data_IF_868994674778
#
_entry.id   IF_868994674778
#
_cell.length_a   1.000
_cell.length_b   1.000
_cell.length_c   1.000
_cell.angle_alpha   90.00
_cell.angle_beta   90.00
_cell.angle_gamma   90.00
#
_symmetry.space_group_name_H-M   'P 1'
#
loop_
_entity.id
_entity.type
_entity.pdbx_description
1 polymer ?
#
# COMPACT_ATOMS: atom_id res chain seq x y z
N UNK A 1 3.24 27.23 -2.50
CA UNK A 1 2.91 26.21 -3.08
C UNK A 1 1.53 25.80 -3.23
N UNK A 2 0.61 26.32 -2.21
CA UNK A 2 -0.70 26.19 -3.48
C UNK A 2 -0.63 26.44 -4.60
N UNK A 3 -0.74 27.54 -5.53
CA UNK A 3 -0.56 27.80 -6.45
C UNK A 3 -0.16 26.95 -7.74
N UNK A 4 1.29 26.26 -7.03
CA UNK A 4 1.50 25.09 -8.13
C UNK A 4 0.19 23.90 -7.97
N UNK A 5 0.25 23.69 -7.10
CA UNK A 5 -0.74 22.60 -6.64
C UNK A 5 -2.19 22.40 -7.07
N UNK A 6 -2.36 23.86 -6.93
CA UNK A 6 -3.72 24.08 -7.88
C UNK A 6 -3.62 24.16 -9.46
N UNK A 7 -2.40 24.94 -9.71
CA UNK A 7 -2.42 24.60 -11.32
C UNK A 7 -2.21 23.13 -12.01
N UNK A 8 -1.60 22.27 -11.21
CA UNK A 8 -1.50 21.14 -11.52
C UNK A 8 -2.43 20.58 -11.19
N UNK A 9 -3.97 20.83 -10.21
CA UNK A 9 -4.48 20.29 -10.10
C UNK A 9 -6.16 20.50 -11.45
N UNK A 10 -5.82 21.81 -11.69
CA UNK A 10 -6.76 22.23 -13.22
C UNK A 10 -6.45 21.43 -14.86
N UNK A 11 -4.73 21.32 -15.04
CA UNK A 11 -4.26 20.70 -15.97
C UNK A 11 -4.37 19.19 -15.67
N UNK A 12 -4.68 18.83 -14.64
CA UNK A 12 -5.23 17.11 -14.67
C UNK A 12 -6.79 17.31 -14.73
N UNK A 13 -7.31 17.90 -14.12
CA UNK A 13 -8.65 18.10 -14.78
C UNK A 13 -9.23 17.98 -16.07
N UNK A 14 -8.40 18.75 -16.72
CA UNK A 14 -8.75 19.26 -18.54
C UNK A 14 -7.66 17.92 -19.03
N UNK A 15 -6.59 17.65 -18.39
CA UNK A 15 -6.23 16.19 -19.17
C UNK A 15 -7.33 15.11 -19.17
N UNK A 16 -7.86 14.97 -17.81
CA UNK A 16 -8.95 14.26 -18.05
C UNK A 16 -10.31 14.23 -18.62
N UNK A 17 -10.52 15.78 -18.79
CA UNK A 17 -11.87 15.82 -19.98
C UNK A 17 -11.13 15.45 -21.32
N UNK A 18 -10.11 15.71 -21.50
CA UNK A 18 -9.26 15.43 -23.41
C UNK A 18 -9.24 14.03 -23.65
N UNK A 19 -9.32 12.67 -22.65
CA UNK A 19 -9.15 11.71 -22.47
C UNK A 19 -7.13 11.55 -22.68
N UNK A 20 -6.82 12.51 -22.09
CA UNK A 20 -5.12 12.62 -21.97
C UNK A 20 -4.59 11.44 -20.70
N UNK A 21 -4.28 10.44 -20.87
CA UNK A 21 -3.86 9.51 -20.03
C UNK A 21 -2.47 9.88 -19.38
N UNK A 22 -2.21 10.20 -20.15
CA UNK A 22 -0.09 10.71 -19.87
C UNK A 22 -0.43 11.91 -19.05
N UNK A 23 -1.37 12.92 -19.45
CA UNK A 23 -1.39 14.10 -18.61
C UNK A 23 -1.66 13.84 -17.42
N UNK A 24 -2.78 12.94 -17.25
CA UNK A 24 -3.92 12.57 -15.87
C UNK A 24 -2.30 12.23 -14.96
N UNK A 25 -0.98 11.30 -15.43
CA UNK A 25 -0.62 10.79 -14.38
C UNK A 25 0.13 11.66 -14.22
N UNK A 26 0.73 12.66 -15.31
CA UNK A 26 2.35 13.59 -15.26
C UNK A 26 1.83 14.32 -14.43
N UNK A 27 0.84 15.45 -14.69
CA UNK A 27 0.16 16.37 -13.24
C UNK A 27 0.17 15.95 -11.98
N UNK A 28 -0.33 14.44 -11.92
CA UNK A 28 -0.58 13.67 -10.54
C UNK A 28 1.00 13.83 -10.06
N UNK A 29 2.10 13.03 -10.67
CA UNK A 29 3.59 12.96 -10.27
C UNK A 29 4.28 14.27 -10.08
N UNK A 30 3.41 15.49 -10.52
CA UNK A 30 4.30 16.37 -10.49
C UNK A 30 3.88 17.13 -9.27
N UNK A 31 2.70 16.48 -8.33
CA UNK A 31 2.43 16.83 -7.11
C UNK A 31 3.13 15.68 -6.03
N UNK A 32 3.46 14.49 -6.29
CA UNK A 32 3.65 13.82 -5.60
C UNK A 32 5.10 13.71 -5.44
N UNK A 33 5.97 14.09 -6.57
CA UNK A 33 7.46 14.29 -6.26
C UNK A 33 7.83 15.08 -5.36
N UNK A 34 7.47 16.70 -5.38
CA UNK A 34 8.00 17.60 -4.40
C UNK A 34 8.21 16.70 -3.21
N UNK A 35 6.93 16.26 -2.57
CA UNK A 35 7.20 15.60 -1.37
C UNK A 35 7.93 14.69 -0.96
N UNK A 36 8.17 13.80 -2.64
CA UNK A 36 9.10 12.56 -2.24
C UNK A 36 10.62 13.30 -2.54
N UNK A 37 10.69 14.60 -3.08
CA UNK A 37 12.05 14.86 -3.25
C UNK A 37 12.62 15.58 -1.77
N UNK A 38 11.71 16.13 -1.04
CA UNK A 38 12.10 16.82 0.07
C UNK A 38 12.11 15.73 0.92
N UNK A 39 12.19 14.29 1.08
CA UNK A 39 12.10 13.07 1.99
C UNK A 39 13.26 12.39 1.17
N UNK A 40 14.20 13.54 0.24
CA UNK A 40 15.69 12.20 -0.60
C UNK A 40 16.57 12.20 0.59
N UNK A 41 17.37 10.85 0.65
CA UNK A 41 18.56 10.59 1.15
C UNK A 41 19.27 10.95 0.86
N UNK A 42 20.28 12.03 0.64
CA UNK A 42 21.46 12.32 -0.16
C UNK A 42 22.91 11.27 0.45
N UNK A 43 22.58 11.06 1.78
CA UNK A 43 23.75 9.95 1.77
C UNK A 43 23.55 8.70 1.23
N UNK A 44 22.54 8.42 0.66
CA UNK A 44 22.43 7.34 -0.20
C UNK A 44 23.21 7.77 -2.16
N UNK A 45 23.54 9.02 -2.12
CA UNK A 45 24.23 9.43 -3.44
C UNK A 45 25.91 8.83 -3.10
N UNK A 46 26.24 7.74 -4.41
CA UNK A 46 27.50 7.73 -4.65
C UNK A 46 28.25 8.51 -5.75
N UNK A 47 29.51 8.61 -5.55
CA UNK A 47 30.47 9.05 -6.39
C UNK A 47 30.25 7.68 -7.31
N UNK A 48 30.62 7.50 -8.49
CA UNK A 48 30.46 6.44 -9.73
C UNK A 48 31.57 7.29 -10.58
N UNK A 49 32.84 6.42 -10.77
CA UNK A 49 34.08 6.57 -12.03
C UNK A 49 34.00 5.17 -12.49
N UNK A 50 33.84 5.58 -14.04
CA UNK A 50 34.14 4.72 -14.92
C UNK A 50 35.21 4.64 -15.41
N UNK A 51 36.18 3.99 -15.61
CA UNK A 51 37.31 3.76 -16.19
C UNK A 51 37.40 2.79 -17.12
N UNK A 52 38.68 2.38 -17.55
CA UNK A 52 39.04 1.53 -18.71
C UNK A 52 39.66 -0.17 -17.79
N UNK A 53 39.45 -0.85 -18.01
CA UNK A 53 39.90 -1.76 -17.31
C UNK A 53 41.37 -1.83 -17.28
N UNK A 54 41.71 -1.55 -18.50
CA UNK A 54 43.57 -1.16 -18.39
C UNK A 54 44.10 -0.19 -18.04
N UNK A 55 43.20 0.48 -16.56
CA UNK A 55 43.73 1.65 -15.76
C UNK A 55 44.05 1.01 -14.31
N UNK A 56 44.30 -0.25 -14.00
CA UNK A 56 43.97 -1.47 -13.04
C UNK A 56 44.86 -0.32 -11.87
N UNK A 57 45.85 0.12 -12.24
CA UNK A 57 46.72 0.54 -11.02
C UNK A 57 45.43 2.02 -10.45
N UNK A 58 44.45 2.86 -10.95
CA UNK A 58 43.82 3.39 -10.66
C UNK A 58 42.38 3.42 -9.63
N UNK A 59 41.83 1.88 -10.39
CA UNK A 59 40.89 1.18 -10.17
C UNK A 59 41.68 0.36 -9.02
N UNK A 60 42.83 -0.28 -8.48
CA UNK A 60 43.53 -0.30 -6.94
C UNK A 60 43.83 0.97 -6.19
N UNK A 61 43.90 1.91 -7.04
CA UNK A 61 43.83 3.18 -5.71
C UNK A 61 42.34 2.96 -5.40
N UNK A 62 41.72 3.17 -5.97
CA UNK A 62 40.10 3.19 -5.53
C UNK A 62 39.99 2.32 -5.07
N UNK A 63 40.02 1.33 -4.60
CA UNK A 63 39.24 -0.15 -4.38
C UNK A 63 40.77 0.16 -2.63
N UNK A 64 41.46 0.44 -2.42
CA UNK A 64 42.35 0.99 -1.37
C UNK A 64 41.64 1.96 -0.36
N UNK A 65 40.88 2.40 -1.30
CA UNK A 65 39.90 3.71 -0.20
C UNK A 65 39.13 3.48 1.00
N UNK A 66 39.11 4.30 1.83
CA UNK A 66 37.76 3.47 3.18
C UNK A 66 36.56 4.34 2.07
N UNK A 67 36.34 4.78 1.35
CA UNK A 67 34.98 5.30 0.21
C UNK A 67 34.40 4.03 -0.24
N UNK A 68 35.26 3.06 -0.45
CA UNK A 68 34.86 2.14 -1.47
C UNK A 68 34.00 0.72 -0.87
N UNK A 69 33.03 1.03 -2.16
CA UNK A 69 31.27 0.09 -1.99
C UNK A 69 31.89 -1.27 -2.65
N UNK A 70 32.88 -0.80 -4.28
CA UNK A 70 32.20 -2.24 -4.49
C UNK A 70 32.65 -1.63 -6.23
N UNK A 71 32.67 -2.80 -7.26
CA UNK A 71 32.94 -2.62 -8.59
C UNK A 71 32.13 -3.13 -9.13
N UNK A 72 31.76 -2.70 -10.68
CA UNK A 72 31.06 -3.21 -11.58
C UNK A 72 31.40 -3.26 -12.94
N UNK A 73 32.23 -4.79 -13.86
CA UNK A 73 32.84 -4.30 -14.99
C UNK A 73 31.26 -4.60 -15.89
N UNK A 74 31.94 -3.84 -17.10
CA UNK A 74 31.08 -3.71 -18.16
C UNK A 74 31.29 -4.41 -19.54
N UNK A 75 30.86 -4.82 -20.39
CA UNK A 75 31.35 -5.44 -21.81
C UNK A 75 32.29 -4.45 -22.28
N UNK A 76 32.91 -3.97 -23.17
CA UNK A 76 33.62 -3.18 -23.87
C UNK A 76 34.81 -3.10 -22.79
N UNK A 77 35.28 -3.39 -21.67
CA UNK A 77 36.50 -3.39 -21.30
C UNK A 77 36.35 -1.37 -20.27
N UNK A 78 34.94 -1.57 -19.73
CA UNK A 78 34.98 -0.42 -18.69
C UNK A 78 34.04 -0.77 -17.39
N UNK A 79 34.82 -0.57 -16.55
CA UNK A 79 34.64 -0.70 -14.84
C UNK A 79 34.28 0.41 -13.98
N UNK A 80 32.77 0.37 -13.62
CA UNK A 80 32.09 1.53 -12.57
C UNK A 80 33.04 0.70 -11.26
N UNK A 81 33.42 1.92 -10.54
CA UNK A 81 33.88 1.64 -9.52
C UNK A 81 33.00 2.45 -8.59
N UNK A 82 32.33 2.23 -7.19
CA UNK A 82 31.25 2.99 -6.52
C UNK A 82 31.88 3.74 -5.19
N UNK A 83 31.52 4.55 -5.17
CA UNK A 83 32.98 5.40 -4.14
C UNK A 83 31.24 5.84 -3.00
N UNK A 84 31.07 5.64 -1.49
CA UNK A 84 31.10 6.68 -1.15
C UNK A 84 31.28 8.40 -1.32
N UNK A 85 30.09 9.46 -1.10
CA UNK A 85 30.75 10.78 -0.92
C UNK A 85 31.60 10.88 0.42
N UNK A 86 32.92 11.63 0.49
CA UNK A 86 33.66 11.74 2.01
C UNK A 86 32.87 13.24 2.22
N UNK A 87 32.11 13.49 1.75
CA UNK A 87 31.08 14.99 2.46
C UNK A 87 29.84 15.01 1.80
N UNK A 88 28.79 15.30 2.50
CA UNK A 88 27.35 15.00 2.39
C UNK A 88 26.78 15.99 3.02
N UNK A 89 26.38 16.98 1.97
CA UNK A 89 25.48 18.36 2.38
C UNK A 89 24.47 18.03 2.39
N UNK A 90 23.66 18.17 3.69
CA UNK A 90 22.51 17.68 3.81
C UNK A 90 21.47 19.24 3.60
N UNK A 91 20.95 19.17 2.41
CA UNK A 91 20.36 20.35 1.39
C UNK A 91 18.79 19.85 1.27
N UNK A 92 18.00 18.78 2.01
CA UNK A 92 17.20 18.45 1.90
C UNK A 92 15.91 18.95 2.94
N UNK A 93 15.01 19.56 2.52
CA UNK A 93 14.29 20.15 3.79
C UNK A 93 13.27 19.25 4.27
N UNK A 94 13.98 18.40 4.67
CA UNK A 94 13.07 16.60 5.06
C UNK A 94 12.15 17.18 6.47
N UNK A 95 12.47 18.10 7.47
CA UNK A 95 11.08 18.79 8.31
C UNK A 95 9.60 18.63 7.80
N UNK A 96 10.39 19.28 6.56
CA UNK A 96 8.60 19.55 5.65
C UNK A 96 8.05 17.93 4.83
N UNK A 97 8.93 17.21 4.59
CA UNK A 97 8.44 16.13 4.20
C UNK A 97 7.67 15.35 5.30
N UNK A 98 8.16 15.42 6.46
CA UNK A 98 8.15 14.67 7.72
C UNK A 98 6.63 15.36 8.36
N UNK A 99 6.33 16.46 8.28
CA UNK A 99 5.36 17.35 8.66
C UNK A 99 3.96 17.35 7.42
N UNK A 100 4.01 16.80 6.45
CA UNK A 100 3.20 16.54 5.30
C UNK A 100 2.58 15.36 5.25
N UNK A 101 3.33 14.23 5.81
CA UNK A 101 3.69 12.84 6.25
C UNK A 101 2.30 12.81 7.32
N UNK A 102 2.62 13.52 8.77
CA UNK A 102 1.85 13.87 9.74
C UNK A 102 0.97 14.23 9.67
N UNK A 103 0.69 15.24 8.77
CA UNK A 103 -0.64 15.69 8.74
C UNK A 103 -1.57 14.91 7.86
N UNK A 104 -1.34 14.29 6.99
CA UNK A 104 -1.99 13.15 5.93
C UNK A 104 -2.33 12.32 7.06
N UNK A 105 -1.66 11.54 7.93
CA UNK A 105 -2.20 10.67 8.95
C UNK A 105 -2.97 11.18 9.65
N UNK A 106 -2.85 12.14 10.46
CA UNK A 106 -3.42 13.19 11.02
C UNK A 106 -5.42 13.27 10.77
N UNK A 107 -5.26 13.80 9.12
CA UNK A 107 -6.31 14.09 8.43
C UNK A 107 -7.39 12.35 8.80
N UNK A 108 -6.52 11.42 8.19
CA UNK A 108 -6.96 10.15 8.39
C UNK A 108 -7.71 9.48 9.61
N UNK A 109 -7.00 9.78 10.87
CA UNK A 109 -6.95 9.30 11.65
C UNK A 109 -8.20 10.74 12.50
N UNK A 110 -8.36 11.56 12.24
CA UNK A 110 -9.45 12.55 12.55
C UNK A 110 -10.69 12.35 11.76
N UNK A 111 -10.99 11.72 10.30
CA UNK A 111 -12.09 11.30 9.99
C UNK A 111 -12.57 10.30 10.45
N UNK A 112 -11.63 9.15 10.88
CA UNK A 112 -11.99 7.94 11.48
C UNK A 112 -12.57 7.94 12.81
N UNK A 113 -11.49 8.46 13.77
CA UNK A 113 -11.98 8.61 15.56
C UNK A 113 -12.81 10.21 15.92
N UNK A 114 -12.58 11.13 14.83
CA UNK A 114 -13.52 12.10 15.07
C UNK A 114 -14.92 12.33 14.47
N UNK A 115 -15.29 11.39 13.13
CA UNK A 115 -16.55 11.27 12.66
C UNK A 115 -16.83 10.01 12.49
N UNK A 116 -16.18 8.93 11.82
CA UNK A 116 -16.89 7.27 11.87
C UNK A 116 -17.13 7.14 13.26
N UNK A 117 -16.11 6.90 14.37
CA UNK A 117 -16.42 6.28 15.72
C UNK A 117 -17.35 6.98 16.87
N UNK A 118 -17.00 8.17 16.20
CA UNK A 118 -18.54 9.08 17.41
C UNK A 118 -19.67 8.75 16.85
N UNK A 119 -20.30 8.90 15.17
CA UNK A 119 -21.34 8.66 15.25
C UNK A 119 -21.56 7.39 14.88
N UNK A 120 -21.01 6.36 14.58
CA UNK A 120 -21.80 5.04 14.44
C UNK A 120 -21.14 4.30 15.88
N UNK A 121 -19.96 4.42 16.91
CA UNK A 121 -19.97 3.37 17.83
C UNK A 121 -19.09 2.07 17.72
N UNK A 122 -20.21 1.19 18.02
CA UNK A 122 -19.75 -0.01 17.91
C UNK A 122 -20.23 -0.68 16.34
N UNK A 123 -20.96 -0.15 15.90
CA UNK A 123 -21.48 -0.11 14.48
C UNK A 123 -20.77 0.06 13.35
N UNK A 124 -19.81 0.68 13.90
CA UNK A 124 -18.61 0.47 12.77
C UNK A 124 -17.11 -0.07 13.22
N UNK A 125 -16.46 -0.87 12.10
CA UNK A 125 -15.23 -1.63 12.41
C UNK A 125 -14.51 -1.47 10.85
N UNK A 126 -13.22 -0.97 11.22
CA UNK A 126 -12.31 -0.75 10.45
C UNK A 126 -11.44 -2.33 10.24
N UNK A 127 -11.65 -2.48 8.75
CA UNK A 127 -11.25 -3.76 8.07
C UNK A 127 -9.50 -3.63 7.88
N UNK A 128 -9.48 -2.47 7.13
CA UNK A 128 -8.15 -1.98 6.17
C UNK A 128 -7.58 -1.00 6.07
N UNK A 129 -6.62 -0.75 6.19
CA UNK A 129 -6.08 0.46 5.58
C UNK A 129 -4.85 0.57 4.64
N UNK A 130 -4.75 1.33 4.29
CA UNK A 130 -3.32 1.76 2.57
C UNK A 130 -3.18 3.11 2.73
N UNK A 131 -2.39 3.76 3.47
CA UNK A 131 -1.84 5.28 3.01
C UNK A 131 -3.24 6.17 3.46
N UNK A 132 -4.03 6.43 2.28
CA UNK A 132 -5.05 7.37 1.96
C UNK A 132 -6.21 6.97 1.68
N UNK A 133 -6.84 5.41 2.24
CA UNK A 133 -7.97 4.77 1.95
C UNK A 133 -8.37 3.73 2.96
N UNK A 134 -9.60 3.41 3.52
CA UNK A 134 -9.99 2.78 4.38
C UNK A 134 -11.21 1.93 3.83
N UNK A 135 -10.57 0.83 4.35
CA UNK A 135 -12.09 -0.20 4.27
C UNK A 135 -12.71 -0.23 5.65
N UNK A 136 -13.98 0.01 5.43
CA UNK A 136 -14.74 -0.21 6.81
C UNK A 136 -16.29 -0.36 6.67
N UNK A 137 -16.78 -1.37 7.73
CA UNK A 137 -18.01 -1.92 7.91
C UNK A 137 -18.44 -1.38 8.75
N UNK A 138 -19.70 -1.05 8.05
CA UNK A 138 -20.48 0.40 8.94
C UNK A 138 -21.88 -0.51 9.26
N UNK A 139 -22.86 -0.58 9.77
CA UNK A 139 -24.29 -0.73 10.23
C UNK A 139 -24.88 0.37 10.45
N UNK A 140 -25.70 0.56 9.44
CA UNK A 140 -26.66 1.90 9.34
C UNK A 140 -27.53 1.43 8.01
N UNK A 141 -28.85 2.66 8.53
CA UNK A 141 -29.99 2.35 7.76
C UNK A 141 -29.13 2.59 6.03
N UNK A 142 -28.91 3.59 5.55
CA UNK A 142 -28.74 4.52 4.72
C UNK A 142 -27.31 5.16 4.39
N UNK A 143 -25.99 4.42 4.36
CA UNK A 143 -24.78 5.43 4.19
C UNK A 143 -24.51 6.28 3.13
N UNK A 144 -25.37 5.89 2.02
CA UNK A 144 -25.51 7.29 1.02
C UNK A 144 -25.89 8.67 1.48
N UNK A 145 -27.32 7.86 2.12
CA UNK A 145 -27.94 9.55 3.41
C UNK A 145 -26.99 10.21 3.94
N UNK A 146 -26.51 9.35 4.99
CA UNK A 146 -25.47 9.30 6.37
C UNK A 146 -24.40 10.41 5.48
N UNK A 147 -23.84 10.34 4.05
CA UNK A 147 -22.89 10.90 3.45
C UNK A 147 -23.44 12.02 2.80
N UNK A 148 -24.48 11.73 2.53
CA UNK A 148 -24.95 13.31 1.90
C UNK A 148 -25.41 14.39 3.43
N UNK A 149 -25.46 14.53 4.00
CA UNK A 149 -25.65 15.35 5.52
C UNK A 149 -23.81 15.75 5.26
N UNK A 150 -22.86 15.26 4.49
CA UNK A 150 -21.77 16.16 4.89
C UNK A 150 -20.84 16.09 3.91
N UNK A 151 -20.99 17.16 3.58
CA UNK A 151 -20.34 17.37 2.19
C UNK A 151 -19.21 18.33 1.95
N UNK A 152 -19.03 18.64 3.49
CA UNK A 152 -17.79 19.38 3.75
C UNK A 152 -16.62 17.94 4.20
N UNK A 153 -17.19 16.73 4.56
CA UNK A 153 -16.20 16.08 4.61
C UNK A 153 -16.42 14.73 3.04
N UNK A 154 -17.27 14.26 2.27
CA UNK A 154 -17.55 13.38 1.75
C UNK A 154 -17.33 14.33 0.02
N UNK A 155 -16.43 13.85 -0.83
CA UNK A 155 -16.60 14.07 -2.32
C UNK A 155 -17.89 13.61 -2.98
N UNK A 156 -19.04 14.33 -3.06
CA UNK A 156 -20.06 13.45 -3.10
C UNK A 156 -20.30 13.67 -4.94
N UNK A 157 -19.94 14.36 -5.62
CA UNK A 157 -19.62 14.70 -7.05
C UNK A 157 -18.80 13.92 -8.01
N UNK A 158 -17.51 13.44 -7.28
CA UNK A 158 -16.31 12.69 -7.61
C UNK A 158 -15.60 14.20 -8.41
N UNK A 159 -15.84 15.00 -7.60
CA UNK A 159 -15.12 15.94 -8.75
C UNK A 159 -13.82 16.63 -8.00
N UNK A 160 -13.34 15.80 -7.45
CA UNK A 160 -11.80 15.55 -6.97
C UNK A 160 -11.52 16.80 -6.26
N UNK A 161 -12.08 17.13 -5.51
CA UNK A 161 -11.92 18.43 -4.53
C UNK A 161 -10.83 18.12 -3.37
N UNK A 162 -9.96 19.00 -2.90
CA UNK A 162 -8.86 18.58 -2.19
C UNK A 162 -9.85 18.67 -0.59
N UNK A 163 -8.93 17.18 -0.56
CA UNK A 163 -9.05 16.98 1.21
C UNK A 163 -10.46 16.53 1.88
N UNK A 164 -11.36 15.95 0.67
CA UNK A 164 -12.42 15.49 1.23
C UNK A 164 -12.68 13.71 0.84
N UNK A 165 -13.31 12.95 1.37
CA UNK A 165 -13.02 11.60 1.57
C UNK A 165 -14.38 11.14 0.34
N UNK A 166 -13.89 10.73 -0.95
CA UNK A 166 -14.32 9.80 -1.83
C UNK A 166 -14.66 8.86 -1.90
N UNK A 167 -15.70 8.13 -2.43
CA UNK A 167 -16.05 6.69 -2.52
C UNK A 167 -15.33 6.02 -3.84
N UNK A 168 -14.65 5.36 -3.33
CA UNK A 168 -13.53 4.44 -4.90
C UNK A 168 -14.63 3.45 -5.49
N UNK A 169 -15.61 3.23 -4.67
CA UNK A 169 -16.59 2.00 -5.32
C UNK A 169 -17.44 2.38 -5.87
N UNK A 170 -17.86 3.90 -5.83
CA UNK A 170 -18.67 4.96 -6.68
C UNK A 170 -20.08 4.48 -6.84
N UNK A 171 -20.29 4.05 -5.22
CA UNK A 171 -21.73 3.81 -5.29
C UNK A 171 -22.09 2.27 -5.23
N UNK A 172 -21.54 1.70 -5.54
CA UNK A 172 -21.22 0.11 -5.45
C UNK A 172 -21.05 -0.62 -4.25
N UNK A 173 -21.34 -0.82 -3.24
CA UNK A 173 -21.83 -1.74 -1.94
C UNK A 173 -20.41 -2.99 -1.93
N UNK A 174 -19.67 -2.86 -1.02
CA UNK A 174 -18.82 -4.10 -1.04
C UNK A 174 -19.36 -5.35 -0.44
N UNK A 175 -19.47 -6.17 -1.21
CA UNK A 175 -20.14 -7.42 -0.66
C UNK A 175 -18.88 -8.17 0.39
N UNK A 176 -17.98 -8.67 -0.41
CA UNK A 176 -16.92 -9.42 0.44
C UNK A 176 -15.40 -8.59 0.20
N UNK A 177 -14.86 -8.56 1.27
CA UNK A 177 -13.22 -8.16 1.57
C UNK A 177 -12.64 -9.20 2.18
N UNK A 178 -11.20 -9.52 1.71
CA UNK A 178 -10.13 -10.24 1.80
C UNK A 178 -8.90 -9.65 2.56
N UNK A 179 -8.45 -9.11 3.34
CA UNK A 179 -7.05 -8.26 3.56
C UNK A 179 -6.15 -9.39 4.01
N UNK A 180 -5.33 -9.84 3.82
CA UNK A 180 -4.30 -10.92 3.93
C UNK A 180 -3.28 -9.95 4.39
N UNK A 181 -3.04 -9.41 3.91
CA UNK A 181 -1.52 -8.59 4.62
C UNK A 181 -1.46 -7.07 3.85
N UNK A 182 -0.65 -5.91 4.61
CA UNK A 182 -0.06 -4.57 3.95
C UNK A 182 -0.12 -4.92 2.54
N UNK A 183 -0.76 -3.99 2.00
CA UNK A 183 -0.54 -3.90 0.25
C UNK A 183 -1.22 -5.59 -0.39
N UNK A 184 -2.00 -6.59 0.22
CA UNK A 184 -2.36 -7.22 -0.41
C UNK A 184 -3.76 -7.80 0.30
N UNK A 185 -5.11 -7.55 -0.46
CA UNK A 185 -6.43 -7.64 -0.31
C UNK A 185 -6.89 -7.70 -1.68
N UNK A 186 -8.10 -8.39 -1.80
CA UNK A 186 -9.12 -8.34 -2.94
C UNK A 186 -10.71 -7.82 -2.03
N UNK A 187 -11.38 -7.47 -2.91
CA UNK A 187 -12.70 -6.93 -2.71
C UNK A 187 -13.70 -6.80 -4.28
N UNK A 188 -14.62 -7.31 -3.19
CA UNK A 188 -15.45 -7.53 -4.45
C UNK A 188 -16.87 -6.96 -4.05
N UNK A 189 -17.57 -6.31 -4.85
CA UNK A 189 -18.63 -5.83 -4.76
C UNK A 189 -20.11 -6.44 -4.74
N UNK A 190 -21.43 -6.25 -4.38
CA UNK A 190 -22.36 -7.02 -3.61
C UNK A 190 -22.52 -7.06 -5.06
N UNK A 191 -23.29 -8.75 -5.30
CA UNK A 191 -24.13 -9.31 -6.35
C UNK A 191 -23.49 -9.51 -7.66
N UNK A 192 -22.34 -9.40 -6.89
CA UNK A 192 -21.11 -10.42 -8.45
C UNK A 192 -20.96 -11.43 -7.68
N UNK A 193 -21.57 -12.83 -8.49
CA UNK A 193 -20.98 -14.34 -8.36
C UNK A 193 -19.83 -14.85 -8.35
N UNK A 194 -18.71 -15.01 -8.17
CA UNK A 194 -17.65 -15.32 -8.20
C UNK A 194 -17.56 -16.52 -9.31
N UNK A 195 -18.39 -16.86 -9.30
CA UNK A 195 -19.08 -18.64 -10.65
C UNK A 195 -19.80 -18.27 -11.81
N UNK A 196 -20.52 -16.92 -12.14
CA UNK A 196 -20.91 -16.66 -13.33
C UNK A 196 -19.99 -16.56 -14.73
N UNK A 197 -19.93 -17.94 -15.55
CA UNK A 197 -19.28 -17.69 -16.59
C UNK A 197 -19.34 -17.12 -17.66
N UNK A 198 -18.35 -16.86 -18.52
CA UNK A 198 -18.02 -15.45 -19.05
C UNK A 198 -18.67 -15.01 -19.88
N UNK A 199 -19.55 -14.10 -19.57
CA UNK A 199 -20.47 -13.65 -20.47
C UNK A 199 -19.97 -13.01 -21.77
N UNK A 200 -19.63 -13.12 -23.09
CA UNK A 200 -18.94 -11.99 -23.95
C UNK A 200 -19.42 -10.76 -23.88
N UNK A 201 -20.59 -10.43 -23.67
CA UNK A 201 -20.66 -8.66 -24.29
C UNK A 201 -20.96 -8.01 -22.92
N UNK A 202 -20.15 -7.99 -21.85
CA UNK A 202 -19.96 -6.65 -21.18
C UNK A 202 -18.47 -6.33 -21.44
N UNK A 203 -19.19 -4.88 -21.68
CA UNK A 203 -17.95 -3.90 -22.34
C UNK A 203 -17.07 -3.55 -21.38
N UNK A 204 -16.76 -4.13 -19.74
CA UNK A 204 -16.16 -3.12 -18.93
C UNK A 204 -15.27 -4.48 -18.10
N UNK A 205 -13.99 -5.17 -18.50
CA UNK A 205 -14.34 -6.29 -17.79
C UNK A 205 -13.14 -6.02 -16.67
N UNK A 206 -13.15 -4.41 -15.64
CA UNK A 206 -12.73 -4.07 -14.47
C UNK A 206 -13.81 -4.10 -13.66
N UNK A 207 -15.54 -4.22 -14.03
CA UNK A 207 -16.65 -4.34 -12.67
C UNK A 207 -16.61 -5.71 -12.47
N UNK A 208 -16.38 -6.47 -13.28
CA UNK A 208 -16.51 -7.97 -13.27
C UNK A 208 -15.70 -9.01 -12.00
N UNK A 209 -14.55 -8.34 -12.02
CA UNK A 209 -13.43 -9.09 -11.16
C UNK A 209 -13.51 -8.44 -9.97
N UNK A 210 -13.51 -7.26 -9.40
CA UNK A 210 -13.79 -6.63 -8.32
C UNK A 210 -12.12 -5.96 -7.99
N UNK A 211 -11.63 -5.35 -6.95
CA UNK A 211 -10.35 -5.10 -6.96
C UNK A 211 -9.13 -5.97 -6.12
N UNK A 212 -8.06 -6.50 -7.20
CA UNK A 212 -7.22 -7.30 -6.40
C UNK A 212 -5.98 -6.29 -6.31
N UNK A 213 -5.21 -6.47 -4.95
CA UNK A 213 -3.70 -6.05 -4.69
C UNK A 213 -2.75 -7.36 -4.09
N UNK A 214 -1.56 -7.85 -4.43
CA UNK A 214 -1.09 -8.54 -4.07
C UNK A 214 0.32 -7.63 -4.47
N UNK A 215 0.99 -6.77 -2.88
CA UNK A 215 2.58 -5.87 -3.44
C UNK A 215 3.51 -7.69 -3.69
N UNK A 216 4.12 -7.64 -4.68
CA UNK A 216 5.33 -8.16 -5.16
C UNK A 216 5.12 -9.29 -6.34
N UNK A 217 4.00 -9.36 -6.70
CA UNK A 217 3.15 -10.10 -7.64
C UNK A 217 2.79 -9.09 -8.84
N UNK A 218 3.26 -9.57 -10.14
CA UNK A 218 3.06 -8.41 -11.39
C UNK A 218 1.28 -8.63 -11.18
N UNK A 219 0.90 -7.00 -12.41
CA UNK A 219 -0.14 -6.76 -12.30
C UNK A 219 -0.77 -8.11 -12.73
N UNK A 220 -0.58 -8.91 -14.17
CA UNK A 220 -0.57 -9.17 -15.41
C UNK A 220 -1.26 -10.61 -14.35
N UNK A 221 -0.19 -11.06 -14.02
CA UNK A 221 -0.52 -12.35 -13.22
C UNK A 221 -1.80 -12.23 -11.76
N UNK A 222 -1.64 -10.91 -11.29
CA UNK A 222 -2.58 -11.03 -10.28
C UNK A 222 -4.41 -10.82 -11.20
N UNK A 223 -4.07 -10.21 -12.09
CA UNK A 223 -5.56 -10.39 -13.23
C UNK A 223 -5.47 -11.57 -13.64
N UNK A 224 -4.75 -12.81 -14.12
CA UNK A 224 -5.14 -13.99 -14.31
C UNK A 224 -5.61 -15.08 -13.72
N UNK A 225 -4.22 -14.77 -12.36
CA UNK A 225 -4.24 -16.04 -11.27
C UNK A 225 -4.77 -16.07 -10.05
N UNK A 226 -5.08 -14.83 -9.75
CA UNK A 226 -5.36 -14.01 -8.67
C UNK A 226 -6.35 -13.45 -7.98
N UNK A 227 -7.82 -14.17 -8.87
CA UNK A 227 -9.08 -14.06 -8.36
C UNK A 227 -9.40 -13.93 -6.96
N UNK A 228 -10.92 -13.23 -6.80
CA UNK A 228 -11.07 -13.17 -5.20
C UNK A 228 -11.32 -14.70 -4.30
N UNK A 229 -11.73 -15.82 -5.26
CA UNK A 229 -11.77 -17.17 -4.56
C UNK A 229 -10.47 -17.65 -3.66
N UNK A 230 -9.46 -17.30 -4.59
CA UNK A 230 -7.49 -17.29 -4.44
C UNK A 230 -7.34 -16.63 -2.57
N UNK A 231 -8.09 -15.86 -2.69
CA UNK A 231 -7.85 -15.07 -1.66
C UNK A 231 -8.84 -15.45 -0.28
N UNK A 232 -9.73 -16.10 -0.23
CA UNK A 232 -10.57 -16.82 0.49
C UNK A 232 -10.03 -18.09 1.06
N UNK A 233 -9.70 -19.12 -0.23
CA UNK A 233 -8.88 -20.43 -0.33
C UNK A 233 -7.46 -20.07 0.61
N UNK A 234 -6.64 -19.21 0.35
CA UNK A 234 -5.46 -18.93 0.91
C UNK A 234 -5.58 -18.35 2.62
N UNK A 235 -6.95 -17.55 3.05
CA UNK A 235 -7.17 -17.51 3.98
C UNK A 235 -7.54 -18.47 5.24
N UNK A 236 -8.55 -19.59 4.31
CA UNK A 236 -9.16 -20.48 4.99
C UNK A 236 -8.26 -21.73 5.32
N UNK A 237 -7.33 -21.71 4.15
CA UNK A 237 -6.04 -23.38 4.32
C UNK A 237 -4.88 -22.96 4.98
N UNK A 238 -4.86 -21.57 4.57
CA UNK A 238 -3.46 -21.10 5.75
C UNK A 238 -2.46 -21.43 4.81
N UNK A 239 -2.36 -21.86 3.52
CA UNK A 239 -1.70 -22.08 2.56
C UNK A 239 -1.21 -20.86 1.57
N UNK A 240 0.33 -20.57 1.45
CA UNK A 240 1.44 -19.52 0.96
C UNK A 240 0.62 -19.93 -0.51
N UNK A 241 0.68 -19.10 -1.26
CA UNK A 241 1.04 -19.36 -3.00
C UNK A 241 1.94 -18.97 -3.68
N UNK A 242 2.34 -19.62 -5.18
CA UNK A 242 3.62 -19.27 -5.60
C UNK A 242 3.40 -19.41 -6.97
N UNK A 243 3.83 -17.98 -7.64
CA UNK A 243 3.51 -17.81 -8.85
C UNK A 243 4.72 -17.63 -9.96
N UNK A 244 4.54 -18.12 -11.31
CA UNK A 244 5.57 -17.74 -12.30
C UNK A 244 5.92 -16.41 -12.80
N UNK A 245 7.07 -15.35 -12.55
CA UNK A 245 6.53 -14.10 -13.30
C UNK A 245 7.71 -13.76 -14.10
N UNK A 246 8.35 -13.65 -15.25
CA UNK A 246 8.52 -13.67 -16.79
C UNK A 246 8.93 -11.95 -16.43
N UNK A 247 9.86 -11.58 -16.62
CA UNK A 247 10.61 -10.00 -16.59
C UNK A 247 11.83 -9.88 -17.52
N UNK A 248 11.75 -8.80 -18.59
CA UNK A 248 13.26 -8.17 -18.75
C UNK A 248 14.02 -8.09 -17.58
N UNK A 249 15.18 -8.55 -17.67
CA UNK A 249 16.63 -7.70 -16.57
C UNK A 249 17.42 -7.69 -17.37
N UNK A 250 18.19 -6.54 -17.59
CA UNK A 250 19.12 -6.00 -17.82
C UNK A 250 20.82 -6.99 -16.99
N UNK A 251 21.79 -7.48 -17.06
CA UNK A 251 22.99 -7.88 -16.79
C UNK A 251 23.67 -7.63 -18.04
N UNK A 252 24.75 -6.62 -17.51
CA UNK A 252 25.62 -6.19 -18.25
C UNK A 252 25.56 -5.67 -20.01
N UNK A 253 24.48 -4.56 -19.50
CA UNK A 253 23.63 -4.35 -20.99
C UNK A 253 22.78 -5.38 -22.02
N UNK A 254 22.97 -6.53 -21.53
CA UNK A 254 22.61 -8.11 -22.02
C UNK A 254 21.01 -7.75 -21.81
N UNK A 255 20.04 -7.79 -22.52
CA UNK A 255 18.37 -7.87 -21.81
C UNK A 255 18.09 -9.27 -21.93
N UNK A 256 17.58 -10.20 -20.50
CA UNK A 256 17.38 -11.62 -20.90
C UNK A 256 16.32 -11.41 -20.04
N UNK A 257 15.06 -12.46 -20.52
CA UNK A 257 13.86 -12.82 -20.15
C UNK A 257 14.28 -13.88 -18.99
N UNK A 258 13.74 -13.57 -17.56
CA UNK A 258 14.29 -13.80 -16.99
C UNK A 258 12.79 -14.56 -15.71
N UNK A 259 12.93 -16.13 -15.54
CA UNK A 259 11.46 -17.02 -15.03
C UNK A 259 12.08 -16.79 -13.21
N UNK A 260 11.11 -16.05 -12.65
CA UNK A 260 11.30 -16.00 -11.28
C UNK A 260 10.18 -16.41 -10.52
N UNK A 261 10.13 -17.81 -9.82
CA UNK A 261 9.16 -18.02 -8.90
C UNK A 261 9.22 -17.22 -8.25
N UNK A 262 7.94 -16.76 -7.48
CA UNK A 262 7.65 -15.50 -6.37
C UNK A 262 6.60 -15.91 -5.46
N UNK A 263 7.07 -15.74 -4.81
CA UNK A 263 5.77 -16.07 -3.05
C UNK A 263 4.37 -15.36 -3.87
N UNK A 264 3.32 -15.60 -3.50
CA UNK A 264 2.19 -14.65 -3.99
C UNK A 264 1.42 -13.85 -3.26
N UNK A 265 -0.31 -14.93 -3.20
CA UNK A 265 -0.48 -14.67 -1.63
C UNK A 265 0.13 -15.32 -0.31
N UNK A 266 -0.26 -14.96 0.52
CA UNK A 266 0.39 -15.38 1.98
C UNK A 266 -0.45 -14.91 3.12
N UNK A 267 -0.89 -15.95 4.20
CA UNK A 267 -1.93 -15.29 4.93
C UNK A 267 -1.35 -14.91 6.12
N UNK A 268 -0.39 -15.18 6.18
CA UNK A 268 0.62 -14.54 7.42
C UNK A 268 1.07 -13.15 7.34
N UNK A 269 0.59 -12.55 8.19
CA UNK A 269 0.88 -10.95 8.45
C UNK A 269 1.90 -10.90 9.63
N UNK A 270 3.51 -10.88 9.45
CA UNK A 270 3.99 -10.50 10.53
C UNK A 270 3.76 -9.12 11.26
N UNK A 271 3.59 -8.39 11.00
CA UNK A 271 2.72 -6.98 11.31
C UNK A 271 1.84 -7.20 12.98
N UNK A 272 0.92 -8.57 12.47
CA UNK A 272 -0.11 -8.20 13.70
C UNK A 272 -0.21 -9.86 14.32
N UNK A 273 -0.97 -9.31 15.12
CA UNK A 273 -1.26 -11.01 16.01
C UNK A 273 -2.92 -11.23 15.28
N UNK A 274 -2.51 -12.20 14.99
CA UNK A 274 -3.99 -13.32 14.76
C UNK A 274 -4.40 -13.72 15.50
N UNK A 275 -5.80 -13.41 15.50
CA UNK A 275 -6.72 -13.97 16.20
C UNK A 275 -7.18 -15.57 16.36
N UNK A 276 -7.41 -16.55 17.28
CA UNK A 276 -7.93 -18.16 16.76
C UNK A 276 -8.98 -18.48 15.64
N UNK A 277 -10.07 -17.39 15.56
CA UNK A 277 -10.75 -17.42 14.43
C UNK A 277 -9.56 -17.41 12.90
N UNK A 278 -8.56 -16.81 13.13
CA UNK A 278 -8.03 -17.05 11.67
C UNK A 278 -8.05 -15.50 11.24
N UNK A 279 -9.41 -14.61 11.48
CA UNK A 279 -9.89 -13.58 10.71
C UNK A 279 -9.21 -12.59 11.32
N UNK A 280 -9.55 -12.18 12.65
CA UNK A 280 -9.63 -11.17 12.90
C UNK A 280 -8.21 -10.80 13.61
N UNK A 281 -7.49 -9.34 13.59
CA UNK A 281 -6.08 -9.23 13.86
C UNK A 281 -6.31 -8.33 14.66
N UNK A 282 -5.00 -8.35 16.14
CA UNK A 282 -4.74 -7.02 16.39
C UNK A 282 -3.13 -6.48 16.33
N UNK A 283 -2.79 -5.40 16.51
CA UNK A 283 -1.36 -4.67 16.40
C UNK A 283 -0.79 -5.35 17.43
N UNK A 284 0.74 -5.56 17.58
CA UNK A 284 1.44 -6.20 18.24
C UNK A 284 1.23 -4.72 19.33
N UNK A 285 1.68 -5.12 20.83
CA UNK A 285 1.83 -4.42 21.87
C UNK A 285 -0.37 -3.72 22.09
N UNK A 286 -1.43 -4.62 21.66
CA UNK A 286 -2.60 -4.02 22.15
C UNK A 286 -3.02 -4.68 23.15
N UNK A 287 -3.22 -4.29 24.06
CA UNK A 287 -3.86 -4.44 25.78
C UNK A 287 -4.67 -5.18 25.88
N UNK A 288 -5.43 -5.88 25.01
CA UNK A 288 -6.17 -7.23 24.98
C UNK A 288 -5.32 -8.52 24.57
N UNK A 289 -4.19 -8.62 23.77
CA UNK A 289 -3.11 -9.24 23.66
C UNK A 289 -2.53 -9.75 25.16
N UNK A 290 -2.41 -8.42 26.05
CA UNK A 290 -1.47 -8.25 27.16
C UNK A 290 -2.59 -8.96 28.01
N UNK A 291 -4.18 -8.76 28.26
CA UNK A 291 -4.74 -9.64 28.80
C UNK A 291 -5.05 -10.90 28.32
N UNK A 292 -5.61 -11.33 27.27
CA UNK A 292 -5.00 -12.75 27.00
C UNK A 292 -3.95 -13.68 27.61
N UNK A 293 -2.85 -13.04 27.24
CA UNK A 293 -1.49 -13.61 27.88
C UNK A 293 -1.94 -13.50 29.38
N UNK A 294 -1.94 -12.71 30.14
CA UNK A 294 -2.40 -13.59 31.58
C UNK A 294 -3.49 -14.24 31.65
N UNK A 295 -4.51 -14.13 30.76
CA UNK A 295 -5.54 -15.63 31.62
C UNK A 295 -5.21 -17.05 31.08
N UNK A 296 -4.02 -16.82 29.96
CA UNK A 296 -3.36 -18.34 29.84
C UNK A 296 -2.53 -18.74 30.98
N UNK A 297 -1.77 -17.50 31.55
CA UNK A 297 -1.22 -17.79 32.19
C UNK A 297 -1.10 -18.78 33.73
N UNK A 298 -2.86 -18.14 34.03
CA UNK A 298 -3.87 -18.41 34.86
C UNK A 298 -4.58 -19.81 34.32
N UNK A 299 -3.78 -20.77 33.50
CA UNK A 299 -4.51 -21.92 33.04
C UNK A 299 -5.87 -21.81 32.46
N UNK A 300 -6.05 -20.81 32.11
CA UNK A 300 -7.39 -20.80 31.53
C UNK A 300 -7.41 -21.41 29.66
N UNK A 301 -8.10 -21.91 29.38
CA UNK A 301 -8.48 -22.57 27.52
C UNK A 301 -8.02 -20.79 26.99
N UNK A 302 -7.18 -21.58 26.11
CA UNK A 302 -6.73 -20.44 24.61
C UNK A 302 -8.23 -19.66 24.18
N UNK A 303 -9.23 -20.54 24.02
CA UNK A 303 -11.03 -19.79 23.44
C UNK A 303 -11.40 -19.12 24.55
N UNK A 304 -10.94 -19.39 25.39
CA UNK A 304 -12.21 -18.40 26.74
C UNK A 304 -10.90 -17.03 27.02
N UNK A 305 -9.73 -17.23 26.92
CA UNK A 305 -8.80 -16.44 27.19
C UNK A 305 -9.50 -15.39 26.38
N UNK A 306 -9.10 -16.07 24.90
CA UNK A 306 -9.27 -15.05 23.83
C UNK A 306 -10.90 -14.28 23.96
N UNK A 307 -12.08 -14.89 24.12
CA UNK A 307 -13.46 -14.75 24.42
C UNK A 307 -13.69 -13.55 25.14
N UNK A 308 -12.84 -13.71 26.71
CA UNK A 308 -12.67 -12.74 28.07
C UNK A 308 -12.34 -11.18 27.31
N UNK A 309 -10.58 -11.42 26.58
CA UNK A 309 -9.90 -10.54 26.49
C UNK A 309 -10.81 -9.64 25.42
N UNK A 310 -11.48 -9.98 24.39
CA UNK A 310 -12.00 -9.53 23.20
C UNK A 310 -13.52 -8.76 24.22
N UNK A 311 -14.04 -8.82 24.86
CA UNK A 311 -15.37 -8.55 25.47
C UNK A 311 -14.56 -7.26 26.61
N UNK A 312 -13.96 -7.38 26.86
CA UNK A 312 -12.73 -7.06 27.85
C UNK A 312 -13.30 -4.76 27.64
N UNK A 313 -13.70 -4.35 28.26
CA UNK A 313 -13.62 -2.74 27.43
C UNK A 313 -12.88 -2.29 28.45
N UNK A 314 -11.90 -1.27 27.84
CA UNK A 314 -10.96 -0.51 28.95
C UNK A 314 -12.36 0.87 29.19
N UNK A 315 -12.08 0.76 30.48
CA UNK A 315 -12.24 1.92 31.35
C UNK A 315 -11.47 3.52 31.18
N UNK A 316 -11.76 3.72 30.40
CA UNK A 316 -11.71 5.53 30.26
C UNK A 316 -12.16 6.05 31.20
N UNK A 317 -11.13 6.59 32.38
CA UNK A 317 -11.23 7.76 32.82
C UNK A 317 -11.64 8.47 32.14
N UNK A 318 -12.92 9.19 32.39
CA UNK A 318 -13.52 10.36 32.26
C UNK A 318 -12.90 11.49 32.40
#
# INVERSE_FOLDING_TARGET
MKEYIEKNIRKRKIAKATGDEFGVMYYKLKNNAVFGKQMENVRKHMRVELLRTEEDKKIRRLASSPLYVGFKAFEGGITAVHMLKSTVTLNKPIYVGQAILDISKAMMFNFWYGYIKPRYGDKARLLYTDTDSLIMWIETEDIYKDRAERPDIFDLNYSGDLFLMKDETKGDPIGESVCLKPKMYSVLSAGHDPKTPDDPDSEDPKKKHGIQKAKGVKKCVVKRELRHDRFLECLRNKKLTRHDMYGLRNYDHQIYLEKVNKIGLNPYDNKRWILLDGIRTLPYGHWQIGLYKRLIASEISPEEAEERAMKAKLRVKA
#
